data_IF_591190860562
#
_entry.id   IF_591190860562
#
_cell.length_a   1.000
_cell.length_b   1.000
_cell.length_c   1.000
_cell.angle_alpha   90.00
_cell.angle_beta   90.00
_cell.angle_gamma   90.00
#
_symmetry.space_group_name_H-M   'P 1'
#
loop_
_entity.id
_entity.type
_entity.pdbx_description
1 polymer ?
#
# COMPACT_ATOMS: atom_id res chain seq x y z
N UNK A 1 43.37 -37.98 19.09
CA UNK A 1 42.35 -38.05 19.41
C UNK A 1 41.14 -37.37 19.53
N UNK A 2 41.65 -37.08 21.02
CA UNK A 2 40.13 -36.51 21.72
C UNK A 2 40.34 -35.33 21.64
N UNK A 3 41.94 -34.65 21.35
CA UNK A 3 41.57 -33.11 21.07
C UNK A 3 41.56 -32.69 19.63
N UNK A 4 41.19 -33.61 18.55
CA UNK A 4 40.45 -33.57 16.45
C UNK A 4 38.93 -33.21 16.96
N UNK A 5 38.11 -33.56 18.08
CA UNK A 5 36.86 -33.64 17.89
C UNK A 5 36.66 -32.34 18.49
N UNK A 6 37.14 -32.07 19.38
CA UNK A 6 36.56 -30.75 20.29
C UNK A 6 37.05 -29.36 18.96
N UNK A 7 38.10 -29.94 18.21
CA UNK A 7 37.88 -28.74 17.32
C UNK A 7 36.84 -28.44 16.10
N UNK A 8 35.93 -29.93 16.04
CA UNK A 8 35.19 -29.67 14.90
C UNK A 8 33.76 -29.25 15.78
N UNK A 9 33.95 -29.15 16.83
CA UNK A 9 32.68 -28.50 17.52
C UNK A 9 32.53 -26.88 17.21
N UNK A 10 33.70 -26.80 17.59
CA UNK A 10 33.94 -25.09 17.46
C UNK A 10 34.22 -24.61 15.76
N UNK A 11 33.98 -25.36 14.91
CA UNK A 11 33.80 -25.00 13.70
C UNK A 11 32.68 -24.53 12.76
N UNK A 12 31.72 -25.47 13.75
CA UNK A 12 29.94 -25.09 13.12
C UNK A 12 29.85 -23.56 13.66
N UNK A 13 30.06 -22.77 12.09
CA UNK A 13 29.03 -21.39 12.44
C UNK A 13 27.76 -21.45 12.80
N UNK A 14 27.23 -21.25 13.60
CA UNK A 14 25.74 -20.82 14.04
C UNK A 14 25.61 -20.25 12.66
N UNK A 15 24.66 -21.07 11.99
CA UNK A 15 24.09 -20.79 11.00
C UNK A 15 22.67 -19.80 12.20
N UNK A 16 22.56 -18.76 12.43
CA UNK A 16 21.38 -18.04 12.49
C UNK A 16 20.42 -18.20 11.70
N UNK A 17 19.62 -19.28 11.80
CA UNK A 17 18.24 -19.45 10.72
C UNK A 17 17.62 -17.88 11.06
N UNK A 18 17.83 -16.79 9.96
CA UNK A 18 17.31 -15.98 10.51
C UNK A 18 15.81 -15.87 9.90
N UNK A 19 15.04 -16.66 10.36
CA UNK A 19 13.40 -17.05 10.61
C UNK A 19 13.04 -15.65 10.08
N UNK A 20 12.63 -15.35 9.04
CA UNK A 20 11.93 -14.34 8.57
C UNK A 20 10.70 -14.01 9.29
N UNK A 21 10.07 -13.36 10.00
CA UNK A 21 8.79 -12.98 10.47
C UNK A 21 7.90 -12.22 9.62
N UNK A 22 6.57 -12.78 9.71
CA UNK A 22 5.51 -12.43 8.66
C UNK A 22 4.43 -11.78 9.74
N UNK A 23 4.14 -10.36 9.02
CA UNK A 23 2.93 -9.26 9.84
C UNK A 23 2.10 -9.28 9.49
N UNK A 24 0.94 -9.29 9.96
CA UNK A 24 -0.48 -8.59 9.50
C UNK A 24 -0.61 -7.01 8.43
N UNK A 25 -0.47 -7.02 7.42
CA UNK A 25 -0.53 -5.41 6.73
C UNK A 25 -1.67 -4.74 7.07
N UNK A 26 -2.61 -6.06 6.56
CA UNK A 26 -4.39 -5.48 6.81
C UNK A 26 -5.34 -6.86 7.04
N UNK A 27 -6.43 -6.82 7.46
CA UNK A 27 -6.94 -7.31 7.03
C UNK A 27 -8.28 -7.08 7.04
N UNK A 28 -9.77 -7.08 5.89
CA UNK A 28 -10.92 -6.49 5.88
C UNK A 28 -12.25 -7.30 5.17
N UNK A 29 -13.04 -6.98 5.30
CA UNK A 29 -14.26 -7.49 4.27
C UNK A 29 -13.93 -6.55 3.58
N UNK A 30 -14.40 -7.49 1.93
CA UNK A 30 -14.59 -7.10 0.60
C UNK A 30 -15.75 -6.89 0.35
N UNK A 31 -16.89 -5.94 1.12
CA UNK A 31 -18.37 -5.75 0.46
C UNK A 31 -18.51 -6.23 -1.21
N UNK A 32 -17.91 -5.64 -2.34
CA UNK A 32 -17.78 -5.76 -3.39
C UNK A 32 -17.38 -6.75 -4.24
N UNK A 33 -16.59 -8.02 -3.53
CA UNK A 33 -16.16 -8.43 -3.50
C UNK A 33 -17.17 -9.88 -3.74
N UNK A 34 -17.75 -10.52 -4.72
CA UNK A 34 -19.30 -11.87 -4.84
C UNK A 34 -18.23 -12.76 -5.11
N UNK A 35 -17.20 -12.89 -4.91
CA UNK A 35 -16.47 -14.25 -5.02
C UNK A 35 -16.78 -15.53 -3.83
N UNK A 36 -17.17 -15.41 -2.70
CA UNK A 36 -17.69 -15.91 -2.14
C UNK A 36 -18.77 -16.64 -2.34
N UNK A 37 -19.62 -15.76 -2.37
CA UNK A 37 -21.30 -16.48 -3.08
C UNK A 37 -21.26 -16.62 -4.25
N UNK A 38 -20.71 -16.25 -5.68
CA UNK A 38 -20.84 -16.72 -6.49
C UNK A 38 -20.13 -18.01 -6.87
N UNK A 39 -18.98 -18.74 -6.12
CA UNK A 39 -18.59 -19.77 -5.80
C UNK A 39 -18.59 -20.68 -4.26
N UNK A 40 -19.97 -20.80 -3.95
CA UNK A 40 -20.49 -21.15 -2.61
C UNK A 40 -19.79 -22.65 -2.73
N UNK A 41 -19.01 -22.16 -1.74
CA UNK A 41 -18.41 -23.58 -0.86
C UNK A 41 -19.12 -24.20 0.61
N UNK A 42 -19.76 -24.95 0.60
CA UNK A 42 -20.45 -25.38 2.23
C UNK A 42 -19.03 -26.41 3.20
N UNK A 43 -19.98 -25.93 4.52
CA UNK A 43 -19.49 -26.56 5.05
C UNK A 43 -19.85 -27.86 5.67
N UNK A 44 -19.45 -28.92 7.00
CA UNK A 44 -19.67 -29.98 6.83
C UNK A 44 -21.49 -29.85 7.28
N UNK A 45 -22.32 -29.13 7.65
CA UNK A 45 -23.05 -29.08 7.91
C UNK A 45 -23.94 -28.33 7.08
N UNK A 46 -23.38 -27.97 6.17
CA UNK A 46 -24.23 -27.45 4.94
C UNK A 46 -24.11 -25.94 4.67
N UNK A 47 -23.94 -25.05 5.87
CA UNK A 47 -23.72 -23.96 5.71
C UNK A 47 -22.67 -23.47 4.84
N UNK A 48 -22.82 -21.94 4.30
CA UNK A 48 -22.33 -21.47 3.26
C UNK A 48 -21.11 -21.20 3.68
N UNK A 49 -19.79 -20.71 3.28
CA UNK A 49 -18.44 -20.76 4.45
C UNK A 49 -18.34 -19.21 3.68
N UNK A 50 -17.24 -18.28 3.88
CA UNK A 50 -16.49 -17.52 3.85
C UNK A 50 -15.37 -17.77 3.28
N UNK A 51 -15.23 -16.69 2.04
CA UNK A 51 -13.92 -16.60 1.46
C UNK A 51 -12.30 -15.75 1.85
N UNK A 52 -11.39 -16.45 2.06
CA UNK A 52 -10.25 -15.86 2.48
C UNK A 52 -9.29 -15.41 1.33
N UNK A 53 -9.35 -14.35 1.03
CA UNK A 53 -7.67 -14.18 -0.09
C UNK A 53 -6.62 -13.64 0.86
N UNK A 54 -5.90 -14.91 0.75
CA UNK A 54 -4.08 -13.95 1.47
C UNK A 54 -3.50 -13.80 0.14
N UNK A 55 -3.14 -12.43 0.42
CA UNK A 55 -1.89 -12.00 -0.32
C UNK A 55 -0.49 -12.19 0.72
N UNK A 56 0.23 -12.88 0.47
CA UNK A 56 1.62 -13.20 0.62
C UNK A 56 3.09 -13.01 -0.58
N UNK A 57 3.83 -12.71 -0.35
CA UNK A 57 5.29 -12.65 -0.79
C UNK A 57 5.78 -14.59 -0.61
N UNK A 58 5.53 -15.29 -1.32
CA UNK A 58 5.96 -16.83 -1.28
C UNK A 58 4.66 -17.54 -1.22
N UNK A 59 5.35 -18.93 -0.60
CA UNK A 59 4.12 -20.44 -0.75
C UNK A 59 3.35 -19.94 0.59
N UNK A 60 2.77 -20.96 0.65
CA UNK A 60 2.11 -20.96 2.13
C UNK A 60 2.57 -23.07 2.19
N UNK A 61 2.67 -23.09 3.35
CA UNK A 61 3.13 -24.64 3.53
C UNK A 61 1.33 -25.11 4.63
N UNK A 62 0.95 -24.60 4.88
CA UNK A 62 -0.49 -24.96 5.23
C UNK A 62 -1.37 -23.89 5.94
N UNK A 63 -2.51 -23.85 6.10
CA UNK A 63 -3.18 -22.95 6.93
C UNK A 63 -4.33 -23.91 8.09
N UNK A 64 -4.55 -23.17 9.27
CA UNK A 64 -5.21 -24.22 9.83
C UNK A 64 -6.12 -23.63 10.87
N UNK A 65 -7.64 -23.96 11.58
CA UNK A 65 -8.58 -23.59 11.29
C UNK A 65 -9.64 -24.02 11.14
N UNK A 66 -11.06 -23.39 10.90
CA UNK A 66 -12.10 -23.99 10.44
C UNK A 66 -11.68 -23.95 8.95
N UNK A 67 -11.04 -23.80 7.62
CA UNK A 67 -10.27 -24.58 6.73
C UNK A 67 -11.38 -25.61 5.94
N UNK A 68 -12.47 -25.13 4.94
CA UNK A 68 -12.78 -26.20 3.99
C UNK A 68 -12.27 -26.53 2.85
N UNK A 69 -12.04 -27.78 2.69
CA UNK A 69 -11.38 -27.93 1.37
C UNK A 69 -10.01 -27.79 1.22
N UNK A 70 -9.39 -27.60 -0.28
CA UNK A 70 -8.24 -26.99 -0.15
C UNK A 70 -7.75 -25.37 -0.74
N UNK A 71 -6.79 -25.04 -0.55
CA UNK A 71 -6.30 -23.76 -0.74
C UNK A 71 -5.63 -23.75 -1.99
N UNK A 72 -6.45 -23.04 -3.16
CA UNK A 72 -6.28 -22.92 -4.61
C UNK A 72 -5.48 -21.34 -4.37
N UNK A 73 -4.35 -21.47 -5.51
CA UNK A 73 -3.35 -20.56 -5.65
C UNK A 73 -3.81 -19.65 -6.69
N UNK A 74 -3.68 -18.39 -7.29
CA UNK A 74 -3.30 -17.76 -8.16
C UNK A 74 -2.38 -16.98 -7.84
N UNK A 75 -1.14 -17.24 -8.80
CA UNK A 75 -0.01 -15.86 -8.37
C UNK A 75 -0.12 -15.96 -6.78
N UNK A 76 -0.11 -14.86 -6.81
CA UNK A 76 0.09 -14.21 -4.70
C UNK A 76 -0.59 -14.53 -4.32
N UNK A 77 -1.74 -14.26 -5.11
CA UNK A 77 -3.12 -14.80 -3.98
C UNK A 77 -3.50 -15.87 -3.43
N UNK A 78 -3.84 -16.17 -2.11
CA UNK A 78 -4.06 -18.05 -2.06
C UNK A 78 -5.59 -17.56 -1.48
N UNK A 79 -6.85 -18.60 -1.97
CA UNK A 79 -8.01 -18.18 -1.90
C UNK A 79 -7.65 -19.74 -0.54
N UNK A 80 -8.95 -19.53 0.21
CA UNK A 80 -9.27 -20.57 1.32
C UNK A 80 -10.66 -20.02 1.66
N UNK A 81 -11.51 -21.22 1.70
CA UNK A 81 -12.93 -21.18 2.67
C UNK A 81 -12.99 -21.47 3.95
N UNK A 82 -13.34 -20.28 4.95
CA UNK A 82 -13.42 -20.84 6.34
C UNK A 82 -15.20 -21.00 6.66
N UNK A 83 -15.21 -21.61 7.66
CA UNK A 83 -16.27 -21.92 7.77
C UNK A 83 -17.21 -20.74 8.26
N UNK A 84 -18.69 -20.19 8.30
CA UNK A 84 -18.98 -18.92 8.79
C UNK A 84 -19.16 -19.12 10.10
N UNK A 85 -18.78 -18.13 10.50
CA UNK A 85 -18.62 -17.86 12.54
C UNK A 85 -17.16 -17.87 12.77
N UNK A 86 -16.23 -18.13 11.99
CA UNK A 86 -14.85 -18.35 12.24
C UNK A 86 -14.17 -16.66 12.98
N UNK A 87 -13.33 -16.99 14.04
CA UNK A 87 -12.68 -15.82 14.72
C UNK A 87 -11.10 -16.30 14.78
N UNK A 88 -10.37 -16.75 14.22
CA UNK A 88 -8.76 -16.82 14.12
C UNK A 88 -8.61 -17.57 12.72
N UNK A 89 -7.64 -17.84 12.40
CA UNK A 89 -6.84 -18.40 11.47
C UNK A 89 -5.31 -18.46 11.85
N UNK A 90 -4.60 -19.72 11.70
CA UNK A 90 -3.26 -19.58 11.86
C UNK A 90 -2.49 -20.21 10.45
N UNK A 91 -1.51 -18.96 9.75
CA UNK A 91 -0.91 -19.11 8.57
C UNK A 91 0.40 -19.90 9.03
N UNK A 92 0.61 -20.88 8.39
CA UNK A 92 2.07 -21.46 7.82
C UNK A 92 3.15 -21.23 6.75
N UNK A 93 3.37 -20.03 6.57
CA UNK A 93 4.34 -19.60 5.55
C UNK A 93 5.63 -20.33 5.15
N UNK A 94 5.69 -20.63 3.99
CA UNK A 94 6.57 -21.48 3.88
C UNK A 94 7.86 -21.28 3.91
N UNK A 95 9.38 -21.48 5.34
CA UNK A 95 10.40 -21.31 5.58
C UNK A 95 10.47 -19.61 6.82
N UNK A 96 8.92 -19.50 6.83
CA UNK A 96 9.04 -18.27 7.66
C UNK A 96 8.24 -19.15 9.27
N UNK A 97 7.78 -18.25 10.20
CA UNK A 97 7.24 -18.57 11.02
C UNK A 97 5.92 -18.32 11.17
N UNK A 98 5.06 -19.69 11.90
CA UNK A 98 3.59 -19.33 11.81
C UNK A 98 3.40 -17.93 12.40
N UNK A 99 1.77 -17.03 11.46
CA UNK A 99 1.27 -16.03 12.23
C UNK A 99 -0.06 -16.53 12.82
N UNK A 100 -0.51 -16.52 14.05
CA UNK A 100 -1.89 -16.69 14.21
C UNK A 100 -2.27 -15.04 14.45
N UNK A 101 -4.00 -15.35 13.57
CA UNK A 101 -4.43 -14.06 12.92
C UNK A 101 -5.80 -13.97 13.96
N UNK A 102 -6.03 -13.66 15.25
CA UNK A 102 -7.36 -13.58 15.80
C UNK A 102 -7.94 -12.22 15.30
N UNK A 103 -9.33 -12.48 14.79
CA UNK A 103 -9.85 -11.18 13.54
C UNK A 103 -10.36 -10.21 14.29
N UNK A 104 -10.70 -10.37 16.03
CA UNK A 104 -11.49 -8.89 16.47
C UNK A 104 -9.90 -8.12 16.62
N UNK A 105 -8.39 -8.65 16.63
CA UNK A 105 -7.93 -7.65 16.54
C UNK A 105 -7.89 -6.21 15.33
N UNK A 106 -8.43 -6.89 14.39
CA UNK A 106 -9.02 -6.15 13.26
C UNK A 106 -9.97 -6.16 12.96
N UNK A 107 -11.17 -5.77 13.97
CA UNK A 107 -12.38 -4.78 14.28
C UNK A 107 -13.64 -6.17 13.51
N UNK A 108 -13.19 -7.55 13.57
CA UNK A 108 -14.14 -8.70 12.44
C UNK A 108 -14.18 -9.32 14.16
N UNK A 109 -15.43 -9.08 14.18
CA UNK A 109 -15.67 -10.65 15.22
C UNK A 109 -15.93 -12.12 15.02
N UNK A 110 -16.14 -12.30 13.85
CA UNK A 110 -16.30 -13.46 12.77
C UNK A 110 -16.74 -13.50 11.33
N UNK A 111 -15.92 -14.13 10.45
CA UNK A 111 -16.36 -13.96 9.36
C UNK A 111 -17.78 -14.52 8.86
N UNK A 112 -18.58 -13.65 8.44
CA UNK A 112 -19.90 -13.59 7.80
C UNK A 112 -19.86 -14.61 6.41
N UNK A 113 -21.13 -15.50 6.48
CA UNK A 113 -20.85 -16.51 5.54
C UNK A 113 -21.32 -16.18 4.13
N UNK A 114 -21.02 -16.21 3.12
CA UNK A 114 -20.91 -15.68 1.46
C UNK A 114 -20.15 -14.36 1.27
N UNK A 115 -19.36 -13.92 2.48
CA UNK A 115 -18.46 -12.69 2.25
C UNK A 115 -17.24 -13.22 1.78
N UNK A 116 -16.80 -12.26 1.26
CA UNK A 116 -15.07 -12.24 1.00
C UNK A 116 -14.38 -11.34 2.01
N UNK A 117 -13.15 -12.25 2.58
CA UNK A 117 -11.80 -10.98 3.35
C UNK A 117 -11.20 -11.09 2.75
N UNK A 118 -9.80 -9.80 2.91
CA UNK A 118 -8.55 -10.01 2.18
C UNK A 118 -8.04 -9.69 3.27
N UNK A 119 -6.81 -10.67 3.64
CA UNK A 119 -5.65 -10.83 4.10
C UNK A 119 -4.16 -10.29 3.55
N UNK A 120 -3.78 -9.02 3.93
CA UNK A 120 -2.16 -8.76 3.33
C UNK A 120 -1.29 -8.93 4.62
N UNK A 121 -0.64 -10.33 3.72
CA UNK A 121 0.83 -10.38 4.60
C UNK A 121 2.34 -10.13 4.33
N UNK A 122 2.88 -9.05 4.97
CA UNK A 122 4.24 -8.86 4.75
C UNK A 122 5.27 -9.46 5.62
N UNK A 123 6.37 -9.79 4.61
CA UNK A 123 7.67 -9.78 5.93
C UNK A 123 8.36 -9.05 6.47
N UNK A 124 7.96 -9.04 7.64
CA UNK A 124 8.84 -7.94 8.59
C UNK A 124 10.32 -8.28 7.55
N UNK A 125 11.14 -7.10 7.31
CA UNK A 125 12.23 -6.72 6.88
C UNK A 125 13.12 -6.43 8.53
N UNK A 126 14.38 -7.24 8.54
CA UNK A 126 14.89 -6.63 9.94
C UNK A 126 15.21 -5.48 9.23
N UNK A 127 14.88 -4.52 10.62
CA UNK A 127 15.63 -3.61 10.56
C UNK A 127 17.15 -3.72 11.15
N UNK A 128 17.27 -3.37 10.16
CA UNK A 128 18.92 -2.73 10.03
C UNK A 128 19.13 -1.37 11.20
N UNK A 129 19.21 -2.12 12.29
CA UNK A 129 19.25 -0.85 13.60
C UNK A 129 20.76 -0.42 13.15
N UNK A 130 21.08 0.80 12.15
CA UNK A 130 21.56 2.06 12.69
C UNK A 130 21.45 2.74 12.85
N UNK A 131 22.33 2.69 14.30
CA UNK A 131 22.46 3.34 15.35
C UNK A 131 22.25 5.05 14.81
N UNK A 132 21.22 5.37 14.62
CA UNK A 132 21.63 6.91 14.60
C UNK A 132 20.46 7.44 15.94
N UNK A 133 20.73 7.57 16.92
CA UNK A 133 20.21 8.19 18.15
C UNK A 133 19.04 9.69 17.42
N UNK A 134 17.67 9.41 17.69
CA UNK A 134 17.10 10.19 18.01
C UNK A 134 15.37 9.84 17.98
N UNK A 135 14.75 9.91 19.06
CA UNK A 135 12.89 9.79 18.85
C UNK A 135 12.44 10.14 17.97
N UNK A 136 11.95 9.44 17.05
CA UNK A 136 10.72 9.19 16.69
C UNK A 136 10.55 8.36 15.48
N UNK A 137 9.76 7.35 15.77
CA UNK A 137 9.25 5.61 15.07
C UNK A 137 8.21 6.32 14.13
N UNK A 138 8.61 7.24 13.03
CA UNK A 138 7.56 7.47 12.11
C UNK A 138 7.39 6.60 10.93
N UNK A 139 6.56 5.62 11.33
CA UNK A 139 5.79 4.39 10.33
C UNK A 139 6.42 4.91 9.14
N UNK A 140 7.41 3.88 8.47
CA UNK A 140 7.21 4.19 6.62
C UNK A 140 6.56 3.41 6.07
N UNK A 141 5.68 4.06 5.17
CA UNK A 141 5.17 3.04 4.26
C UNK A 141 5.87 3.14 2.71
N UNK A 142 6.35 1.90 2.25
CA UNK A 142 6.76 1.47 0.84
C UNK A 142 5.43 1.25 0.24
N UNK A 143 5.51 1.77 -1.13
CA UNK A 143 4.99 1.43 -2.00
C UNK A 143 5.19 1.48 -3.26
N UNK A 144 4.46 1.38 -3.75
CA UNK A 144 4.99 0.67 -5.91
C UNK A 144 4.37 1.59 -6.43
N UNK A 145 5.13 2.50 -7.85
CA UNK A 145 4.70 3.49 -8.39
C UNK A 145 3.06 2.93 -9.14
N UNK A 146 3.15 1.73 -9.35
CA UNK A 146 1.39 1.34 -9.52
C UNK A 146 0.07 1.48 -8.64
N UNK A 147 0.81 1.49 -7.24
CA UNK A 147 -0.25 1.63 -6.49
C UNK A 147 -0.87 3.22 -6.48
N UNK A 148 -0.23 4.12 -7.35
CA UNK A 148 -0.60 5.41 -7.10
C UNK A 148 -1.72 5.63 -8.45
N UNK A 149 -1.52 4.70 -9.22
CA UNK A 149 -2.85 4.45 -10.46
C UNK A 149 -3.81 3.91 -10.93
N UNK A 150 -3.91 2.71 -9.00
CA UNK A 150 -4.45 2.18 -9.46
C UNK A 150 -5.30 1.84 -7.79
N UNK A 151 -4.53 2.27 -6.61
CA UNK A 151 -4.61 2.02 -5.63
C UNK A 151 -4.84 3.23 -4.46
N UNK A 152 -3.95 4.38 -5.38
CA UNK A 152 -4.41 5.67 -4.06
C UNK A 152 -3.35 5.55 -2.98
N UNK A 153 -2.24 4.92 -3.29
CA UNK A 153 -1.14 4.49 -2.19
C UNK A 153 -1.18 3.08 -1.43
N UNK A 154 -1.91 2.00 -1.74
CA UNK A 154 -2.87 1.05 -1.20
C UNK A 154 -4.31 0.97 -0.49
N UNK A 155 -4.93 2.47 -0.59
CA UNK A 155 -5.57 2.62 0.57
C UNK A 155 -7.06 2.33 -0.18
N UNK A 156 -7.04 3.04 -1.29
CA UNK A 156 -8.31 3.14 -2.31
C UNK A 156 -8.38 3.06 -3.48
N UNK A 157 -9.19 2.22 -4.20
CA UNK A 157 -9.04 1.44 -5.62
C UNK A 157 -9.65 3.10 -6.26
N UNK A 158 -8.45 3.63 -6.98
CA UNK A 158 -9.03 4.71 -7.86
C UNK A 158 -10.32 4.79 -8.74
N UNK A 159 -10.41 3.57 -9.40
CA UNK A 159 -11.24 3.45 -10.15
C UNK A 159 -12.86 3.10 -9.86
N UNK A 160 -12.79 3.11 -8.69
CA UNK A 160 -14.18 2.99 -7.67
C UNK A 160 -14.40 4.23 -7.19
N UNK A 161 -13.89 5.42 -7.45
CA UNK A 161 -14.21 6.43 -6.75
C UNK A 161 -15.02 7.52 -8.21
N UNK A 162 -16.27 8.10 -7.52
CA UNK A 162 -16.85 9.00 -8.34
C UNK A 162 -16.04 10.27 -8.34
N UNK A 163 -15.15 10.52 -9.25
CA UNK A 163 -14.35 11.52 -9.07
C UNK A 163 -15.46 13.18 -9.66
N UNK A 164 -15.88 12.04 -10.48
CA UNK A 164 -17.35 13.30 -11.26
C UNK A 164 -18.00 13.68 -10.57
N UNK A 165 -18.52 12.94 -8.93
CA UNK A 165 -19.64 13.53 -8.15
C UNK A 165 -19.55 14.53 -7.12
N UNK A 166 -20.37 14.80 -6.39
CA UNK A 166 -20.26 16.39 -5.10
C UNK A 166 -19.55 15.86 -4.45
N UNK A 167 -18.53 16.66 -4.19
CA UNK A 167 -17.51 17.18 -3.26
C UNK A 167 -17.34 16.42 -1.83
N UNK A 168 -18.82 16.34 -1.37
CA UNK A 168 -19.50 16.07 0.33
C UNK A 168 -19.53 14.41 0.28
N UNK A 169 -20.18 13.85 -1.36
CA UNK A 169 -20.28 12.48 -1.13
C UNK A 169 -18.86 11.89 -1.03
N UNK A 170 -18.23 12.37 -1.87
CA UNK A 170 -16.40 12.15 -2.39
C UNK A 170 -15.78 11.92 -0.62
N UNK A 171 -16.26 13.40 -0.19
CA UNK A 171 -15.52 13.36 1.07
C UNK A 171 -15.67 12.63 2.22
N UNK A 172 -17.33 12.51 2.12
CA UNK A 172 -17.58 10.83 3.34
C UNK A 172 -17.09 9.66 3.10
N UNK A 173 -16.77 9.45 1.09
CA UNK A 173 -16.45 8.19 0.88
C UNK A 173 -14.97 8.17 1.27
N UNK A 174 -14.14 8.89 1.13
CA UNK A 174 -13.12 9.09 1.92
C UNK A 174 -12.73 8.51 3.19
N UNK A 175 -13.65 9.33 4.08
CA UNK A 175 -13.80 8.96 5.39
C UNK A 175 -13.98 7.97 5.81
N UNK A 176 -15.50 7.63 5.21
CA UNK A 176 -15.22 6.14 5.21
C UNK A 176 -14.10 4.82 5.31
N UNK A 177 -13.18 5.43 4.20
CA UNK A 177 -11.29 4.59 4.02
C UNK A 177 -11.02 4.18 5.58
N UNK A 178 -11.30 5.18 6.00
CA UNK A 178 -9.83 5.67 7.38
C UNK A 178 -9.23 6.72 6.99
N UNK A 179 -9.19 7.39 5.35
CA UNK A 179 -8.34 8.35 5.32
C UNK A 179 -8.93 9.40 6.36
N UNK A 180 -7.79 10.46 6.38
CA UNK A 180 -8.16 11.58 7.34
C UNK A 180 -8.30 12.90 6.43
N UNK A 181 -9.33 13.17 5.73
CA UNK A 181 -9.44 14.17 4.28
C UNK A 181 -10.11 15.31 4.95
N UNK A 182 -9.44 16.74 4.55
CA UNK A 182 -9.55 17.78 5.04
C UNK A 182 -10.30 18.83 3.34
N UNK A 183 -11.27 19.27 3.69
CA UNK A 183 -11.84 20.10 2.47
C UNK A 183 -10.82 21.47 2.33
N UNK A 184 -10.92 21.44 1.03
CA UNK A 184 -9.91 23.02 0.56
C UNK A 184 -11.04 23.49 -0.43
N UNK A 185 -10.05 24.53 -1.08
CA UNK A 185 -10.91 25.35 -1.79
C UNK A 185 -11.71 25.15 -3.17
N UNK A 186 -10.70 24.20 -3.60
CA UNK A 186 -11.32 23.07 -4.93
C UNK A 186 -10.70 22.13 -4.92
N UNK A 187 -11.23 21.51 -3.67
CA UNK A 187 -11.33 19.82 -3.34
C UNK A 187 -11.18 19.23 -1.87
N UNK A 188 -10.61 17.96 -2.25
CA UNK A 188 -10.89 17.31 -1.21
C UNK A 188 -8.58 16.88 -1.04
N UNK A 189 -8.09 17.04 0.25
CA UNK A 189 -6.82 17.08 0.46
C UNK A 189 -7.11 16.03 1.76
N UNK A 190 -5.48 14.81 1.47
CA UNK A 190 -4.30 14.18 2.22
C UNK A 190 -3.60 14.29 2.17
N UNK A 191 -2.95 14.67 3.75
CA UNK A 191 -1.76 14.97 4.18
C UNK A 191 -1.06 14.03 4.79
N UNK A 192 0.37 13.56 4.19
CA UNK A 192 1.50 13.31 5.01
C UNK A 192 2.50 13.45 5.38
N UNK A 193 3.04 13.52 6.44
CA UNK A 193 4.43 14.22 7.06
C UNK A 193 5.04 13.60 7.88
N UNK A 194 6.66 13.61 8.46
CA UNK A 194 7.05 12.97 9.59
C UNK A 194 7.10 14.36 10.36
N UNK A 195 6.42 15.53 10.55
CA UNK A 195 6.36 16.77 11.20
C UNK A 195 4.65 17.61 10.49
N UNK A 196 3.98 16.91 11.45
CA UNK A 196 2.63 17.66 11.44
C UNK A 196 2.60 19.25 11.39
N UNK A 197 3.09 19.32 12.50
CA UNK A 197 3.42 21.11 12.99
C UNK A 197 3.57 21.92 11.64
N UNK A 198 4.54 21.44 10.48
CA UNK A 198 4.57 21.93 9.13
C UNK A 198 3.44 22.33 8.19
N UNK A 199 2.61 21.54 8.73
CA UNK A 199 0.79 21.46 7.78
C UNK A 199 -0.41 22.32 8.60
N UNK A 200 0.21 23.68 8.56
CA UNK A 200 -0.95 24.65 9.05
C UNK A 200 -2.00 24.66 8.27
N UNK A 201 -3.27 24.79 9.33
CA UNK A 201 -4.46 24.07 9.03
C UNK A 201 -5.30 23.50 8.18
N UNK A 202 -4.08 21.96 7.68
CA UNK A 202 -4.73 20.56 7.49
C UNK A 202 -4.24 19.73 8.42
N UNK A 203 -5.18 18.69 8.56
CA UNK A 203 -5.10 17.85 9.56
C UNK A 203 -4.20 16.55 8.53
N UNK A 204 -2.48 16.34 9.17
CA UNK A 204 -1.41 15.74 8.37
C UNK A 204 -1.30 14.45 9.07
N UNK A 205 -1.45 13.42 8.47
CA UNK A 205 -0.96 12.25 9.26
C UNK A 205 0.37 11.54 9.21
N UNK A 206 0.70 11.39 10.54
CA UNK A 206 2.55 11.26 10.55
C UNK A 206 3.06 9.80 10.29
N UNK A 207 3.37 10.00 9.15
CA UNK A 207 4.12 8.80 8.18
C UNK A 207 4.36 9.14 6.85
N UNK A 208 5.94 8.62 6.71
CA UNK A 208 6.91 8.76 5.47
C UNK A 208 6.22 8.06 4.37
N UNK A 209 6.42 7.66 2.98
CA UNK A 209 6.17 7.09 2.10
C UNK A 209 7.52 7.06 1.13
N UNK A 210 7.71 5.95 0.94
CA UNK A 210 9.24 5.19 0.01
C UNK A 210 9.08 4.31 -1.11
N UNK A 211 9.05 4.99 -2.20
CA UNK A 211 8.84 4.13 -3.15
C UNK A 211 9.57 3.49 -3.72
N UNK A 212 9.29 1.72 -4.23
CA UNK A 212 9.85 0.74 -4.02
C UNK A 212 11.00 0.63 -4.86
N UNK A 213 12.30 0.74 -4.79
CA UNK A 213 13.18 0.83 -5.66
C UNK A 213 14.21 2.16 -5.72
N UNK A 214 13.66 3.08 -4.49
CA UNK A 214 14.16 4.39 -4.14
C UNK A 214 14.90 4.57 -3.13
N UNK A 215 15.44 4.96 -2.54
CA UNK A 215 16.41 5.19 -1.00
C UNK A 215 15.91 6.26 -0.68
N UNK A 216 15.57 7.69 -1.44
CA UNK A 216 14.46 8.78 -1.21
C UNK A 216 13.63 9.14 -0.96
N UNK A 217 13.38 9.59 -0.01
CA UNK A 217 11.97 9.52 0.86
C UNK A 217 11.77 10.77 0.34
N UNK A 218 10.58 11.30 0.23
CA UNK A 218 9.66 12.89 0.34
C UNK A 218 9.74 13.09 2.23
N UNK A 219 10.14 14.69 2.00
CA UNK A 219 9.51 15.12 3.43
C UNK A 219 8.08 14.91 3.91
N UNK A 220 7.11 15.57 2.88
CA UNK A 220 5.80 15.55 2.79
C UNK A 220 5.37 14.53 1.55
N UNK A 221 3.88 14.45 1.90
CA UNK A 221 3.62 13.75 0.69
C UNK A 221 1.83 14.29 0.61
N UNK A 222 1.04 14.75 -0.82
CA UNK A 222 -0.40 14.94 -0.42
C UNK A 222 -0.87 14.28 -1.32
N UNK A 223 -2.43 13.95 -1.38
CA UNK A 223 -3.33 13.56 -2.30
C UNK A 223 -4.37 13.98 -2.36
N UNK A 224 -4.49 14.75 -3.10
CA UNK A 224 -5.46 16.09 -3.89
C UNK A 224 -6.64 14.64 -4.55
N UNK A 225 -7.94 15.58 -4.46
CA UNK A 225 -8.94 14.54 -5.12
C UNK A 225 -9.56 16.03 -5.65
N UNK A 226 -9.97 16.40 -6.79
CA UNK A 226 -10.26 17.72 -7.78
C UNK A 226 -11.46 16.53 -8.17
N UNK A 227 -12.81 16.95 -7.50
CA UNK A 227 -13.84 16.91 -8.48
C UNK A 227 -14.07 17.51 -9.38
N UNK A 228 -14.44 17.48 -10.84
CA UNK A 228 -14.88 18.36 -11.68
C UNK A 228 -16.06 18.97 -12.01
N UNK A 229 -16.34 20.02 -11.86
CA UNK A 229 -17.56 20.88 -12.37
C UNK A 229 -17.66 19.97 -13.71
N UNK A 230 -17.08 19.40 -14.76
CA UNK A 230 -17.41 19.06 -16.19
C UNK A 230 -16.95 17.49 -16.25
N UNK A 231 -17.02 17.10 -15.52
CA UNK A 231 -16.74 15.49 -15.39
C UNK A 231 -15.89 14.78 -15.61
N UNK A 232 -14.36 15.60 -15.35
CA UNK A 232 -13.28 15.11 -15.17
C UNK A 232 -13.19 15.36 -14.24
N UNK A 233 -13.16 14.13 -13.14
CA UNK A 233 -12.18 14.23 -11.43
C UNK A 233 -10.93 13.65 -11.92
N UNK A 234 -10.06 14.63 -11.15
CA UNK A 234 -8.64 14.05 -11.02
C UNK A 234 -8.02 14.06 -9.73
N UNK A 235 -7.20 13.11 -9.26
CA UNK A 235 -6.01 12.61 -8.21
C UNK A 235 -4.74 13.03 -8.80
N UNK A 236 -4.49 14.49 -7.69
CA UNK A 236 -3.11 14.80 -8.26
C UNK A 236 -2.34 13.92 -6.56
N UNK A 237 -1.00 13.83 -7.06
CA UNK A 237 0.03 12.98 -6.02
C UNK A 237 1.13 14.34 -5.58
N UNK A 238 1.44 14.96 -5.10
CA UNK A 238 2.86 15.55 -4.56
C UNK A 238 3.33 15.50 -3.54
N UNK A 239 4.74 15.33 -4.13
CA UNK A 239 6.11 14.79 -3.48
C UNK A 239 6.91 15.84 -2.85
N UNK A 240 6.65 16.05 -1.98
CA UNK A 240 7.72 17.64 -1.79
C UNK A 240 8.99 17.33 -0.86
N UNK A 241 9.89 18.09 -1.51
CA UNK A 241 10.96 17.70 -0.99
C UNK A 241 11.98 18.91 0.11
N UNK A 242 11.94 19.24 1.00
CA UNK A 242 12.09 20.21 1.67
C UNK A 242 13.36 20.99 1.48
N UNK A 243 13.39 21.97 1.49
CA UNK A 243 14.89 22.47 1.54
C UNK A 243 14.72 24.18 2.41
N UNK A 244 15.74 24.35 3.26
CA UNK A 244 15.94 25.81 4.08
C UNK A 244 16.23 26.60 2.95
N UNK A 245 16.52 28.13 3.68
CA UNK A 245 16.67 29.10 2.46
C UNK A 245 17.83 29.19 2.32
N UNK A 246 18.67 28.04 2.24
CA UNK A 246 20.21 28.16 2.21
C UNK A 246 20.49 27.44 0.73
N UNK A 247 21.65 28.06 -0.06
CA UNK A 247 22.10 27.36 -1.28
C UNK A 247 22.26 25.87 -1.20
N UNK A 248 23.16 25.48 -0.42
CA UNK A 248 23.14 24.11 -0.17
C UNK A 248 22.45 23.29 -0.17
N UNK A 249 21.03 23.26 0.86
CA UNK A 249 19.99 22.96 1.03
C UNK A 249 19.02 22.70 -0.08
N UNK A 250 18.51 23.58 -1.00
CA UNK A 250 17.97 24.05 -1.91
C UNK A 250 18.89 22.89 -3.25
N UNK A 251 19.73 22.71 -3.52
CA UNK A 251 20.82 21.91 -4.02
C UNK A 251 20.50 20.42 -3.92
N UNK A 252 20.40 19.91 -2.28
CA UNK A 252 20.37 18.92 -1.90
C UNK A 252 18.77 18.34 -2.33
N UNK A 253 17.81 19.50 -1.98
CA UNK A 253 16.31 18.93 -2.49
C UNK A 253 16.08 18.81 -4.10
N UNK A 254 16.87 19.58 -4.79
CA UNK A 254 16.95 19.26 -6.59
C UNK A 254 17.47 17.59 -6.39
N UNK A 255 18.64 17.37 -6.41
CA UNK A 255 18.82 16.54 -6.27
C UNK A 255 18.24 15.41 -5.80
N UNK A 256 17.88 15.05 -4.84
CA UNK A 256 16.82 14.09 -4.36
C UNK A 256 15.86 13.85 -5.10
N UNK A 257 15.14 15.17 -5.08
CA UNK A 257 13.87 15.13 -6.28
C UNK A 257 13.90 14.49 -7.95
N UNK A 258 15.09 15.14 -8.08
CA UNK A 258 15.60 14.52 -9.35
C UNK A 258 15.69 13.00 -9.01
N UNK A 259 16.20 12.33 -8.46
CA UNK A 259 16.81 10.78 -8.05
C UNK A 259 15.01 10.26 -8.09
N UNK A 260 14.40 10.66 -7.19
CA UNK A 260 13.11 10.14 -7.30
C UNK A 260 11.99 10.11 -7.82
N UNK A 261 12.17 11.57 -8.50
CA UNK A 261 11.55 10.91 -10.17
C UNK A 261 11.64 10.43 -11.10
N UNK A 262 13.07 10.24 -11.16
CA UNK A 262 13.87 9.02 -12.24
C UNK A 262 13.18 7.88 -12.00
N UNK A 263 13.42 7.63 -10.61
CA UNK A 263 12.66 6.30 -10.33
C UNK A 263 11.25 5.85 -10.17
N UNK A 264 10.47 7.43 -10.30
CA UNK A 264 8.96 6.81 -10.19
C UNK A 264 8.39 6.89 -11.51
N UNK A 265 9.29 7.59 -12.88
CA UNK A 265 9.33 7.09 -14.27
C UNK A 265 9.33 5.76 -14.78
N UNK A 266 10.75 5.33 -14.01
CA UNK A 266 11.35 4.08 -14.59
C UNK A 266 10.36 2.83 -13.90
N UNK A 267 9.52 2.67 -13.05
CA UNK A 267 8.89 2.08 -11.93
C UNK A 267 7.34 2.15 -12.90
N UNK A 268 7.09 3.24 -13.11
CA UNK A 268 5.96 3.44 -13.97
C UNK A 268 5.99 2.68 -15.26
N UNK A 269 6.96 2.72 -16.29
CA UNK A 269 7.18 1.97 -17.11
C UNK A 269 7.40 0.35 -16.77
N UNK A 270 8.05 0.18 -15.90
CA UNK A 270 8.22 -1.37 -15.76
C UNK A 270 6.88 -1.81 -15.26
N UNK A 271 5.94 -0.75 -14.37
CA UNK A 271 4.39 -1.25 -14.92
C UNK A 271 3.58 -1.51 -15.94
N UNK A 272 4.16 -1.26 -16.93
CA UNK A 272 3.90 -1.57 -18.39
C UNK A 272 2.83 -0.28 -18.55
N UNK A 273 2.91 0.79 -17.99
CA UNK A 273 2.68 2.27 -18.49
C UNK A 273 3.26 2.32 -19.79
N UNK A 274 2.50 2.83 -20.34
CA UNK A 274 3.56 3.63 -21.74
C UNK A 274 3.22 5.11 -21.31
N UNK A 275 4.78 5.86 -21.73
CA UNK A 275 4.84 6.59 -21.17
C UNK A 275 5.42 7.88 -22.07
N UNK A 276 4.90 8.83 -22.61
CA UNK A 276 5.27 9.83 -23.90
C UNK A 276 5.90 10.95 -23.41
N UNK A 277 7.19 11.54 -23.42
CA UNK A 277 7.99 12.37 -22.86
C UNK A 277 9.14 12.15 -22.14
N UNK A 278 9.61 12.57 -21.01
CA UNK A 278 10.66 12.44 -20.30
C UNK A 278 10.36 12.28 -18.52
N UNK A 279 10.90 12.20 -17.76
CA UNK A 279 11.03 11.96 -16.38
C UNK A 279 10.48 13.26 -15.74
N UNK A 280 10.55 14.72 -16.91
CA UNK A 280 10.66 15.82 -16.33
C UNK A 280 8.87 16.31 -16.34
N UNK A 281 8.22 15.55 -18.14
CA UNK A 281 7.28 16.13 -18.29
C UNK A 281 6.64 14.71 -19.00
N UNK A 282 5.82 14.27 -18.37
CA UNK A 282 5.37 12.38 -19.14
C UNK A 282 4.24 12.61 -18.90
N UNK A 283 3.03 12.00 -20.00
CA UNK A 283 1.82 11.41 -20.56
C UNK A 283 1.85 10.00 -20.77
N UNK A 284 0.63 9.33 -20.40
CA UNK A 284 0.74 7.84 -20.43
C UNK A 284 -0.83 7.97 -20.61
N UNK A 285 -1.24 6.59 -21.34
CA UNK A 285 -2.72 6.42 -21.09
C UNK A 285 -3.33 5.32 -20.21
N UNK A 286 -4.16 4.99 -19.62
CA UNK A 286 -4.87 4.05 -19.04
C UNK A 286 -6.00 3.09 -19.69
N UNK A 287 -6.56 2.61 -19.18
CA UNK A 287 -8.01 1.96 -19.79
C UNK A 287 -9.33 2.85 -18.97
N UNK A 288 -9.12 3.73 -18.14
CA UNK A 288 -9.84 4.17 -17.16
C UNK A 288 -9.44 5.63 -17.34
N UNK A 289 -8.21 6.50 -17.84
CA UNK A 289 -7.50 7.83 -17.64
C UNK A 289 -6.38 7.96 -18.55
N UNK A 290 -5.89 9.29 -17.74
CA UNK A 290 -4.24 9.69 -18.19
C UNK A 290 -3.43 9.74 -17.14
N UNK A 291 -2.71 9.45 -17.13
CA UNK A 291 -1.28 9.69 -16.48
C UNK A 291 -0.35 11.04 -16.76
N UNK A 292 -0.45 12.19 -15.90
CA UNK A 292 0.22 12.99 -16.33
C UNK A 292 1.42 13.18 -15.24
N UNK A 293 2.68 12.83 -15.29
CA UNK A 293 3.88 13.21 -14.41
C UNK A 293 4.42 14.40 -14.75
N UNK A 294 4.69 14.93 -13.83
CA UNK A 294 5.37 16.51 -13.80
C UNK A 294 6.11 16.99 -12.58
N UNK A 295 7.35 17.44 -13.42
CA UNK A 295 8.74 17.51 -12.14
C UNK A 295 8.77 19.17 -12.46
N UNK A 296 8.58 19.82 -11.55
CA UNK A 296 8.79 21.36 -11.48
C UNK A 296 10.10 21.79 -9.98
N UNK A 297 10.99 22.27 -10.49
CA UNK A 297 11.82 22.75 -9.63
C UNK A 297 11.60 24.50 -9.72
N UNK A 298 10.09 24.77 -8.98
CA UNK A 298 9.87 26.20 -9.39
C UNK A 298 10.33 27.08 -7.54
N UNK A 299 11.07 28.15 -7.83
CA UNK A 299 11.41 29.50 -6.12
C UNK A 299 11.89 28.35 -5.38
N UNK A 300 12.49 27.45 -5.17
CA UNK A 300 12.63 27.20 -3.36
C UNK A 300 12.32 25.95 -3.26
N UNK A 301 11.22 25.24 -3.91
CA UNK A 301 10.75 24.23 -3.65
C UNK A 301 10.59 23.32 -4.88
N UNK A 302 11.27 21.88 -4.55
CA UNK A 302 11.15 21.18 -5.61
C UNK A 302 9.75 19.88 -5.37
N UNK A 303 8.93 20.31 -6.33
CA UNK A 303 7.94 18.93 -5.86
C UNK A 303 7.72 18.43 -7.32
N UNK A 304 6.88 17.08 -7.53
CA UNK A 304 6.90 16.60 -7.95
C UNK A 304 5.21 16.33 -8.23
N UNK A 305 4.89 16.57 -9.38
CA UNK A 305 3.00 15.83 -9.14
C UNK A 305 2.84 15.02 -10.18
N UNK A 306 2.22 13.62 -9.70
CA UNK A 306 1.60 12.70 -10.93
C UNK A 306 0.46 13.21 -10.30
N UNK A 307 -0.48 13.15 -11.74
CA UNK A 307 -1.84 13.64 -12.22
C UNK A 307 -2.52 12.36 -12.74
N UNK A 308 -3.99 11.78 -12.06
CA UNK A 308 -4.02 10.60 -12.47
C UNK A 308 -5.57 11.15 -12.88
N UNK A 309 -5.91 11.28 -13.98
CA UNK A 309 -7.65 12.03 -14.67
C UNK A 309 -8.10 10.39 -14.58
N UNK A 310 -9.48 10.49 -14.22
CA UNK A 310 -10.22 9.81 -14.44
C UNK A 310 -11.09 10.10 -14.93
N UNK A 311 -11.58 9.79 -16.34
CA UNK A 311 -12.29 9.91 -17.41
C UNK A 311 -13.66 9.23 -17.12
N UNK A 312 -14.71 10.01 -16.62
CA UNK A 312 -15.52 9.09 -16.58
C UNK A 312 -16.42 9.06 -18.23
N UNK A 313 -16.28 8.26 -18.97
CA UNK A 313 -16.71 7.93 -20.32
C UNK A 313 -18.37 7.35 -19.77
N UNK A 314 -19.21 7.81 -19.74
CA UNK A 314 -20.66 7.01 -20.17
C UNK A 314 -20.38 6.15 -20.97
N UNK A 315 -19.99 4.83 -19.90
CA UNK A 315 -20.83 3.51 -20.45
C UNK A 315 -22.28 3.82 -20.48
N UNK A 316 -22.91 4.07 -21.94
CA UNK A 316 -23.49 3.75 -22.69
C UNK A 316 -24.29 2.51 -22.83
#
# INVERSE_FOLDING_TARGET
MRNLLLLIILLFPFLGVNSQKVIVESFKLQPTDLSASVNKVLDLNGNPCALLKIWIVGDLDRVEGNVIGKITCNDSEKNIYLSGESKEVRIFPKGKLPIHIVFKDYGIDALEQERTYILRLTNETPATITKEETNNNIPIFEFYAEDLVTMGFGQIPINNLNLGGNTDTLFETLKATGLNPTKETYGIGVFYTDDPSKCKGFNAIKRKFKLKGCDVIPDNVSMGFEPDQYSEGRITYQFKFYHGNKPEKREKAREQSGIFVKALYSELEKAGYKLEGTFKNAKGQTDWGEITLVYNDNYGECWIGLYVNNYFKDKK
#
